data_IF_233091871468
#
_entry.id   IF_233091871468
#
_cell.length_a   1.000
_cell.length_b   1.000
_cell.length_c   1.000
_cell.angle_alpha   90.00
_cell.angle_beta   90.00
_cell.angle_gamma   90.00
#
_symmetry.space_group_name_H-M   'P 1'
#
loop_
_entity.id
_entity.type
_entity.pdbx_description
1 polymer ?
#
# COMPACT_ATOMS: atom_id res chain seq x y z
N UNK A 1 8.69 -20.53 -7.57
CA UNK A 1 9.30 -19.18 -6.59
C UNK A 1 9.64 -17.43 -7.14
N UNK A 2 10.75 -17.56 -7.52
CA UNK A 2 11.21 -16.49 -8.43
C UNK A 2 9.86 -15.74 -9.16
N UNK A 3 9.50 -16.81 -10.50
CA UNK A 3 8.31 -16.29 -11.08
C UNK A 3 7.61 -14.90 -9.85
N UNK A 4 6.56 -16.17 -9.01
CA UNK A 4 6.13 -15.00 -7.86
C UNK A 4 6.39 -13.97 -7.45
N UNK A 5 7.66 -14.27 -6.90
CA UNK A 5 8.31 -12.95 -6.92
C UNK A 5 8.52 -11.59 -7.76
N UNK A 6 8.73 -12.13 -9.10
CA UNK A 6 8.51 -11.26 -9.93
C UNK A 6 7.49 -10.42 -10.05
N UNK A 7 6.58 -11.87 -9.87
CA UNK A 7 4.74 -10.65 -10.48
C UNK A 7 4.37 -9.85 -9.43
N UNK A 8 4.96 -10.29 -8.08
CA UNK A 8 4.82 -9.60 -6.83
C UNK A 8 5.31 -8.04 -6.61
N UNK A 9 6.81 -8.16 -7.55
CA UNK A 9 6.92 -7.03 -8.03
C UNK A 9 6.90 -6.21 -8.93
N UNK A 10 6.69 -6.83 -9.83
CA UNK A 10 5.24 -5.82 -10.51
C UNK A 10 4.00 -5.25 -10.56
N UNK A 11 3.76 -6.02 -9.38
CA UNK A 11 2.00 -5.31 -8.86
C UNK A 11 2.17 -4.67 -7.79
N UNK A 12 3.34 -4.63 -7.00
CA UNK A 12 3.44 -3.86 -5.97
C UNK A 12 4.11 -2.32 -6.39
N UNK A 13 5.03 -2.53 -7.24
CA UNK A 13 5.28 -1.04 -8.11
C UNK A 13 4.12 -0.13 -9.15
N UNK A 14 3.47 -1.19 -9.32
CA UNK A 14 2.09 -0.96 -9.94
C UNK A 14 1.31 0.07 -8.96
N UNK A 15 0.76 -0.84 -7.96
CA UNK A 15 -0.09 -0.38 -6.83
C UNK A 15 0.56 0.64 -6.26
N UNK A 16 1.86 0.66 -5.98
CA UNK A 16 2.41 2.22 -5.27
C UNK A 16 2.35 2.98 -5.80
N UNK A 17 2.89 3.09 -7.29
CA UNK A 17 2.95 4.42 -8.04
C UNK A 17 1.35 4.93 -8.13
N UNK A 18 0.43 4.20 -8.31
CA UNK A 18 -1.31 4.55 -8.14
C UNK A 18 -1.76 4.67 -7.16
N UNK A 19 -1.02 4.46 -6.18
CA UNK A 19 -1.43 5.44 -4.13
C UNK A 19 -0.89 6.09 -4.40
N UNK A 20 0.49 6.70 -4.83
CA UNK A 20 1.45 8.19 -4.40
C UNK A 20 0.55 8.74 -5.50
N UNK A 21 0.17 9.10 -6.64
CA UNK A 21 -0.63 9.59 -7.27
C UNK A 21 -1.81 10.28 -7.11
N UNK A 22 -2.78 8.81 -6.86
CA UNK A 22 -4.37 9.62 -6.05
C UNK A 22 -4.24 10.18 -5.16
N UNK A 23 -3.14 9.72 -4.08
CA UNK A 23 -2.47 10.48 -3.04
C UNK A 23 -2.31 11.81 -2.84
N UNK A 24 -1.28 12.14 -4.05
CA UNK A 24 -1.53 13.37 -4.21
C UNK A 24 -2.36 14.32 -4.90
N UNK A 25 -3.06 13.83 -5.24
CA UNK A 25 -4.77 14.20 -5.91
C UNK A 25 -4.90 14.70 -5.15
N UNK A 26 -5.52 13.62 -3.71
CA UNK A 26 -6.87 13.82 -2.92
C UNK A 26 -5.87 14.86 -2.00
N UNK A 27 -4.39 14.81 -1.96
CA UNK A 27 -3.63 15.99 -0.58
C UNK A 27 -4.52 17.08 -1.11
N UNK A 28 -4.51 17.76 -2.31
CA UNK A 28 -5.01 18.98 -2.37
C UNK A 28 -6.70 19.42 -2.49
N UNK A 29 -7.38 18.24 -2.38
CA UNK A 29 -8.67 18.21 -1.78
C UNK A 29 -9.15 18.89 -0.95
N UNK A 30 -8.41 19.52 0.01
CA UNK A 30 -9.25 20.37 1.64
C UNK A 30 -8.41 19.33 2.82
N UNK A 31 -8.94 19.98 4.10
CA UNK A 31 -8.40 19.00 5.15
C UNK A 31 -8.27 17.49 5.11
N UNK A 32 -9.46 17.37 4.80
CA UNK A 32 -10.12 15.61 4.69
C UNK A 32 -8.90 15.03 3.86
N UNK A 33 -8.50 15.80 2.35
CA UNK A 33 -7.81 15.58 1.95
C UNK A 33 -6.53 15.09 1.97
N UNK A 34 -5.86 16.30 2.51
CA UNK A 34 -4.80 16.30 3.22
C UNK A 34 -4.32 15.04 3.99
N UNK A 35 -4.85 14.35 4.85
CA UNK A 35 -4.75 13.42 5.90
C UNK A 35 -5.24 11.98 4.51
N UNK A 36 -6.36 11.71 3.90
CA UNK A 36 -6.50 10.46 3.19
C UNK A 36 -5.52 10.73 1.88
N UNK A 37 -4.80 11.90 1.43
CA UNK A 37 -3.31 11.71 0.60
C UNK A 37 -2.49 11.41 0.79
N UNK A 38 -2.32 11.93 2.68
CA UNK A 38 -0.52 11.41 2.82
C UNK A 38 -0.66 9.93 3.38
N UNK A 39 -1.46 9.38 3.81
CA UNK A 39 -1.88 7.84 4.31
C UNK A 39 -2.13 7.40 2.81
N UNK A 40 -2.14 7.69 1.68
CA UNK A 40 -2.41 6.84 0.42
C UNK A 40 -1.08 7.12 -0.11
N UNK A 41 -0.07 7.73 -0.44
CA UNK A 41 1.12 8.41 -0.47
C UNK A 41 2.06 7.79 0.35
N UNK A 42 1.94 7.06 1.65
CA UNK A 42 2.43 6.24 2.77
C UNK A 42 2.62 5.22 2.29
N UNK A 43 0.90 4.35 2.07
CA UNK A 43 1.11 3.45 1.45
C UNK A 43 1.63 2.76 0.09
N UNK A 44 1.77 3.45 -0.32
CA UNK A 44 2.35 3.58 -2.01
C UNK A 44 4.08 3.32 -1.84
N UNK A 45 4.13 4.36 -0.77
CA UNK A 45 5.95 3.95 -0.52
C UNK A 45 6.36 3.14 -0.16
N UNK A 46 5.60 2.62 0.65
CA UNK A 46 5.54 0.61 1.37
C UNK A 46 5.30 0.04 -0.24
N UNK A 47 4.30 -0.26 -0.89
CA UNK A 47 4.11 -1.33 -1.78
C UNK A 47 5.57 -0.90 -2.87
N UNK A 48 5.67 0.29 -2.80
CA UNK A 48 7.08 0.56 -3.65
C UNK A 48 8.41 -0.26 -3.12
N UNK A 49 8.44 -0.08 -1.29
CA UNK A 49 9.83 -0.79 -0.96
C UNK A 49 9.62 -2.48 -1.27
N UNK A 50 8.28 -3.09 -1.14
CA UNK A 50 7.90 -3.98 -1.32
C UNK A 50 8.33 -4.45 -3.01
N UNK A 51 8.28 -3.72 -3.94
CA UNK A 51 8.82 -3.94 -5.28
C UNK A 51 10.56 -4.42 -5.60
N UNK A 52 10.71 -3.00 -4.42
CA UNK A 52 12.47 -3.06 -4.85
C UNK A 52 13.02 -4.59 -3.80
N UNK A 53 12.69 -5.05 -2.45
CA UNK A 53 13.06 -5.79 -1.94
C UNK A 53 13.15 -6.88 -2.94
N UNK A 54 11.45 -6.92 -3.79
CA UNK A 54 11.54 -8.15 -4.62
C UNK A 54 12.38 -8.26 -5.71
N UNK A 55 13.08 -7.21 -6.34
CA UNK A 55 13.87 -7.08 -7.08
C UNK A 55 15.28 -7.64 -6.83
N UNK A 56 15.47 -7.10 -5.48
CA UNK A 56 17.05 -7.21 -5.05
C UNK A 56 17.02 -8.77 -4.72
N UNK A 57 16.06 -9.55 -4.40
CA UNK A 57 16.05 -10.95 -3.84
C UNK A 57 15.98 -11.89 -5.45
N UNK A 58 15.45 -11.21 -6.41
CA UNK A 58 15.40 -11.71 -7.80
C UNK A 58 17.08 -11.68 -8.69
N UNK A 59 17.82 -10.40 -7.92
CA UNK A 59 19.00 -10.19 -8.97
C UNK A 59 20.34 -11.05 -7.86
N UNK A 60 20.02 -11.66 -6.76
CA UNK A 60 20.72 -12.60 -6.14
C UNK A 60 20.45 -14.34 -6.15
N UNK A 61 21.98 -14.51 -6.06
CA UNK A 61 22.32 -15.74 -6.74
C UNK A 61 21.68 -16.71 -5.37
N UNK A 62 21.67 -16.27 -4.12
CA UNK A 62 21.37 -17.01 -2.82
C UNK A 62 20.75 -16.25 -2.26
N UNK A 63 18.91 -16.34 -1.43
CA UNK A 63 18.08 -15.34 -1.41
C UNK A 63 18.87 -15.59 0.52
N UNK A 64 18.79 -14.38 0.99
CA UNK A 64 19.31 -14.11 2.55
C UNK A 64 17.65 -14.14 3.23
N UNK A 65 17.70 -14.90 4.86
CA UNK A 65 16.31 -14.70 5.13
C UNK A 65 15.86 -13.17 5.54
N UNK A 66 16.87 -12.32 5.93
CA UNK A 66 16.64 -10.79 6.25
C UNK A 66 15.48 -10.18 4.73
N UNK A 67 15.93 -10.72 3.72
CA UNK A 67 15.35 -10.02 2.82
C UNK A 67 14.01 -10.11 2.58
N UNK A 68 13.79 -11.80 2.97
CA UNK A 68 11.73 -11.58 2.90
C UNK A 68 11.30 -11.28 4.56
N UNK A 69 12.10 -10.84 5.39
CA UNK A 69 11.95 -10.26 6.97
C UNK A 69 11.23 -8.26 6.53
N UNK A 70 11.99 -8.01 5.36
CA UNK A 70 11.95 -6.65 5.54
C UNK A 70 10.62 -6.38 4.21
N UNK A 71 10.26 -7.74 3.42
CA UNK A 71 9.40 -7.58 2.52
C UNK A 71 8.21 -8.11 3.37
N UNK A 72 7.87 -8.67 3.84
CA UNK A 72 6.61 -8.88 4.41
C UNK A 72 6.30 -7.70 5.27
N UNK A 73 7.41 -7.38 6.38
CA UNK A 73 6.96 -5.97 7.01
C UNK A 73 6.16 -5.15 6.16
N UNK A 74 6.62 -4.69 5.34
CA UNK A 74 6.02 -3.55 4.43
C UNK A 74 5.25 -3.66 3.77
N UNK A 75 4.79 -5.29 3.78
CA UNK A 75 3.25 -5.79 3.36
C UNK A 75 2.48 -5.96 3.90
N UNK A 76 2.44 -6.54 5.71
CA UNK A 76 1.83 -6.23 6.57
C UNK A 76 1.52 -5.03 7.05
N UNK A 77 2.41 -4.20 7.38
CA UNK A 77 1.85 -2.87 7.18
C UNK A 77 1.08 -1.83 6.59
N UNK A 78 1.36 -2.05 5.17
CA UNK A 78 0.30 -1.84 3.96
C UNK A 78 -1.24 -2.83 4.64
N UNK A 79 -1.47 -4.07 4.07
CA UNK A 79 -2.70 -4.30 5.13
C UNK A 79 -3.19 -3.86 5.65
N UNK A 80 -2.95 -3.45 6.84
CA UNK A 80 -3.00 -3.58 8.80
C UNK A 80 -3.65 -2.07 8.44
N UNK A 81 -2.89 -1.24 7.40
CA UNK A 81 -3.29 0.50 7.47
C UNK A 81 -4.64 0.21 6.83
N UNK A 82 -4.59 -0.32 5.44
CA UNK A 82 -5.79 -0.56 4.55
C UNK A 82 -7.05 -1.44 5.29
N UNK A 83 -6.87 -2.18 6.00
CA UNK A 83 -7.59 -2.90 6.73
C UNK A 83 -8.47 -2.17 7.81
N UNK A 84 -7.65 -0.97 8.35
CA UNK A 84 -8.55 -0.23 9.22
C UNK A 84 -9.64 0.54 8.63
N UNK A 85 -8.60 1.23 7.24
CA UNK A 85 -9.41 2.64 6.50
C UNK A 85 -10.54 1.97 6.09
N UNK A 86 -10.43 0.43 5.08
CA UNK A 86 -12.23 0.06 4.64
C UNK A 86 -12.99 -0.12 5.83
N UNK A 87 -12.35 -0.41 7.34
CA UNK A 87 -13.70 -0.74 8.29
C UNK A 87 -14.16 0.99 8.49
N UNK A 88 -13.20 1.68 8.65
CA UNK A 88 -13.82 3.16 9.04
C UNK A 88 -14.70 3.51 7.84
N UNK A 89 -14.16 3.34 6.59
CA UNK A 89 -15.40 3.89 5.63
C UNK A 89 -16.24 3.16 5.56
N UNK A 90 -16.39 1.84 5.16
CA UNK A 90 -17.72 1.13 5.44
C UNK A 90 -18.37 1.55 6.94
N UNK A 91 -18.15 1.97 7.88
CA UNK A 91 -18.71 2.31 8.97
C UNK A 91 -19.32 3.70 9.02
N UNK A 92 -18.25 4.56 8.37
CA UNK A 92 -18.76 6.22 8.36
C UNK A 92 -20.31 6.06 6.70
N UNK A 93 -19.90 5.19 5.79
CA UNK A 93 -20.77 4.96 4.76
C UNK A 93 -21.96 4.54 5.13
N UNK A 94 -22.12 3.88 6.05
CA UNK A 94 -23.21 2.66 6.79
C UNK A 94 -23.90 3.46 7.19
N UNK A 95 -23.54 4.46 8.54
CA UNK A 95 -24.05 5.36 9.56
C UNK A 95 -24.85 6.81 8.22
N UNK A 96 -23.85 7.07 7.63
CA UNK A 96 -24.19 8.62 6.60
C UNK A 96 -25.94 8.08 5.70
N UNK A 97 -25.46 6.51 5.20
CA UNK A 97 -26.90 5.83 4.78
C UNK A 97 -28.19 6.22 5.78
N UNK A 98 -28.00 5.29 7.19
CA UNK A 98 -28.84 5.27 8.20
C UNK A 98 -29.60 6.72 8.55
N UNK A 99 -28.63 7.79 8.71
CA UNK A 99 -28.99 9.60 9.26
C UNK A 99 -29.87 9.79 8.40
N UNK A 100 -29.57 9.87 6.95
CA UNK A 100 -30.51 10.27 6.18
C UNK A 100 -31.54 9.36 5.70
N UNK A 101 -32.23 8.13 6.24
CA UNK A 101 -34.01 7.90 6.48
C UNK A 101 -34.24 8.62 7.53
#
# INVERSE_FOLDING_TARGET
MREKLNQLSKVTNFLGYTLIIFGVINFFAGIIGIISGAISIFLGVNLLKVSENAREMLAEKEIEEFHYVDLFNNLVTYFNIQSVLIIVGLLIGVFGLLSRR
#
